data_IF_283558526430
#
_entry.id   IF_283558526430
#
_cell.length_a   1.000
_cell.length_b   1.000
_cell.length_c   1.000
_cell.angle_alpha   90.00
_cell.angle_beta   90.00
_cell.angle_gamma   90.00
#
_symmetry.space_group_name_H-M   'P 1'
#
loop_
_entity.id
_entity.type
_entity.pdbx_description
1 polymer ?
#
# COMPACT_ATOMS: atom_id res chain seq x y z
N UNK A 1 8.53 6.52 5.22
CA UNK A 1 8.23 5.24 4.91
C UNK A 1 9.13 4.20 3.93
N UNK A 2 9.12 4.26 2.86
CA UNK A 2 9.20 3.31 2.36
C UNK A 2 10.74 3.01 2.25
N UNK A 3 10.97 3.80 1.99
CA UNK A 3 12.63 4.10 1.50
C UNK A 3 13.81 3.19 3.20
N UNK A 4 12.64 3.34 4.16
CA UNK A 4 12.94 2.54 5.52
C UNK A 4 13.31 1.09 5.57
N UNK A 5 11.82 1.22 4.89
CA UNK A 5 11.59 -0.35 4.89
C UNK A 5 12.56 -0.96 3.69
N UNK A 6 12.59 -0.32 2.91
CA UNK A 6 13.68 -0.98 0.99
C UNK A 6 15.71 -0.93 2.02
N UNK A 7 15.63 -0.12 3.14
CA UNK A 7 16.78 0.09 3.49
C UNK A 7 17.58 -1.51 4.22
N UNK A 8 16.02 -1.64 5.12
CA UNK A 8 15.69 -3.18 6.48
C UNK A 8 15.47 -4.17 6.01
N UNK A 9 14.74 -4.61 4.72
CA UNK A 9 13.61 -5.28 4.50
C UNK A 9 14.09 -5.58 2.97
N UNK A 10 14.09 -4.41 2.41
CA UNK A 10 14.91 -4.71 0.90
C UNK A 10 13.17 -4.76 0.16
N UNK A 11 12.89 -3.95 -0.75
CA UNK A 11 11.45 -4.38 -1.84
C UNK A 11 11.53 -5.09 -2.16
N UNK A 12 12.91 -6.18 -3.01
CA UNK A 12 12.86 -7.29 -3.52
C UNK A 12 12.05 -7.83 -2.66
N UNK A 13 11.28 -8.36 -1.16
CA UNK A 13 10.59 -8.75 -0.59
C UNK A 13 9.57 -8.60 -0.35
N UNK A 14 8.99 -7.49 -0.57
CA UNK A 14 7.70 -7.07 -0.40
C UNK A 14 6.38 -7.89 -1.92
N UNK A 15 5.69 -8.43 -1.44
CA UNK A 15 4.81 -9.12 -2.45
C UNK A 15 3.17 -8.41 -2.02
N UNK A 16 3.14 -7.64 -1.34
CA UNK A 16 1.23 -7.41 -1.42
C UNK A 16 1.60 -6.61 -0.07
N UNK A 17 0.78 -5.72 0.16
CA UNK A 17 -0.19 -4.91 1.10
C UNK A 17 -1.28 -4.98 1.50
N UNK A 18 -2.23 -4.69 2.95
CA UNK A 18 -2.83 -4.77 3.19
C UNK A 18 -3.15 -3.07 3.74
N UNK A 19 -4.16 -2.55 3.01
CA UNK A 19 -4.49 -1.10 3.24
C UNK A 19 -5.68 -0.85 4.49
N UNK A 20 -5.54 -0.89 5.61
CA UNK A 20 -6.45 -0.88 6.63
C UNK A 20 -6.03 0.92 7.31
N UNK A 21 -6.89 1.45 7.74
CA UNK A 21 -6.89 2.25 8.77
C UNK A 21 -6.86 2.47 10.00
N UNK A 22 -6.74 2.53 11.37
CA UNK A 22 -6.80 2.44 12.53
C UNK A 22 -7.59 2.90 13.39
N UNK A 23 -8.24 2.42 14.39
CA UNK A 23 -9.42 3.34 15.32
C UNK A 23 -8.20 3.60 16.53
N UNK A 24 -7.10 3.23 16.53
CA UNK A 24 -5.88 3.47 17.49
C UNK A 24 -5.06 4.40 17.16
N UNK A 25 -4.26 5.10 18.04
CA UNK A 25 -3.02 5.86 17.97
C UNK A 25 -1.95 5.03 17.57
N UNK A 26 -0.96 5.45 16.92
CA UNK A 26 0.59 4.68 16.36
C UNK A 26 1.25 4.59 17.85
N UNK A 27 1.74 2.76 17.72
CA UNK A 27 2.12 2.69 18.79
C UNK A 27 1.11 1.85 19.93
N UNK A 28 -0.23 1.80 19.77
CA UNK A 28 -1.03 1.26 20.71
C UNK A 28 -0.60 -0.37 20.69
N UNK A 29 -0.07 -0.94 20.09
CA UNK A 29 -0.32 -2.25 19.54
C UNK A 29 -1.73 -3.13 19.82
N UNK A 30 -2.84 -2.40 19.42
CA UNK A 30 -3.98 -2.64 19.44
C UNK A 30 -4.11 -2.70 17.52
N UNK A 31 -4.79 -3.98 17.13
CA UNK A 31 -4.95 -4.37 15.54
C UNK A 31 -6.73 -4.53 15.49
N UNK A 32 -7.05 -2.84 15.73
CA UNK A 32 -8.37 -2.55 14.73
C UNK A 32 -8.61 -1.67 13.73
N UNK A 33 -8.83 -2.02 12.71
CA UNK A 33 -9.64 -1.54 11.73
C UNK A 33 -10.21 -0.42 12.01
N UNK A 34 -10.10 0.27 10.85
CA UNK A 34 -11.09 1.46 10.44
C UNK A 34 -11.03 1.36 9.50
N UNK A 35 -12.22 2.09 8.90
CA UNK A 35 -12.77 2.33 7.23
C UNK A 35 -11.36 3.47 6.50
N UNK A 36 -11.29 3.55 5.55
CA UNK A 36 -10.55 4.35 5.15
C UNK A 36 -10.48 5.72 5.26
N UNK A 37 -9.72 6.48 6.18
CA UNK A 37 -10.12 8.29 6.34
C UNK A 37 -10.74 8.25 7.77
N UNK A 38 -11.62 7.03 7.93
CA UNK A 38 -11.82 7.06 9.81
C UNK A 38 -11.53 6.55 10.62
N UNK A 39 -9.93 6.24 10.61
CA UNK A 39 -8.85 6.17 11.57
C UNK A 39 -7.83 7.69 12.12
N UNK A 40 -6.99 7.14 12.50
CA UNK A 40 -6.08 7.66 12.87
C UNK A 40 -4.57 7.95 11.85
N UNK A 41 -4.77 7.11 10.66
CA UNK A 41 -4.24 7.34 9.56
C UNK A 41 -4.26 8.20 8.83
N UNK A 42 -5.61 8.14 8.08
CA UNK A 42 -6.19 9.07 7.18
C UNK A 42 -5.64 8.53 5.78
N UNK A 43 -7.04 9.45 4.93
CA UNK A 43 -6.60 9.04 3.51
C UNK A 43 -5.20 9.96 2.85
N UNK A 44 -4.48 10.89 3.24
CA UNK A 44 -3.23 10.96 2.63
C UNK A 44 -2.03 9.92 2.57
N UNK A 45 -1.99 8.71 3.48
CA UNK A 45 -1.45 7.80 3.21
C UNK A 45 -1.59 6.76 2.32
N UNK A 46 -3.36 6.49 2.49
CA UNK A 46 -3.37 5.63 0.90
C UNK A 46 -3.64 6.43 -0.49
N UNK A 47 -3.43 7.60 -0.61
CA UNK A 47 -3.17 8.35 -1.51
C UNK A 47 -1.90 8.12 -1.60
N UNK A 48 -0.97 8.50 -1.37
CA UNK A 48 0.64 8.50 -1.24
C UNK A 48 0.92 6.91 -1.92
N UNK A 49 0.08 6.21 -1.34
CA UNK A 49 0.74 4.25 -1.73
C UNK A 49 0.07 3.97 -2.70
N UNK A 50 -0.81 4.41 -3.29
CA UNK A 50 -1.63 4.30 -4.55
C UNK A 50 -1.27 4.91 -5.70
N UNK A 51 -0.57 6.40 -5.52
CA UNK A 51 0.23 7.21 -6.29
C UNK A 51 1.67 6.63 -6.56
N UNK A 52 2.20 5.97 -5.40
CA UNK A 52 3.74 5.45 -5.99
C UNK A 52 3.86 4.07 -7.21
N UNK A 53 4.49 4.00 -7.64
CA UNK A 53 4.68 3.28 -9.01
C UNK A 53 5.12 2.24 -8.36
N UNK A 54 6.00 1.87 -7.54
CA UNK A 54 6.54 0.98 -6.76
C UNK A 54 5.68 -0.23 -6.34
N UNK A 55 4.09 0.22 -6.16
CA UNK A 55 3.35 -0.51 -5.44
C UNK A 55 2.53 -0.78 -6.72
N UNK A 56 2.16 -0.60 -8.11
CA UNK A 56 1.37 -0.87 -9.20
C UNK A 56 1.31 -2.15 -9.79
N UNK A 57 2.17 -3.05 -8.94
CA UNK A 57 1.99 -4.60 -9.42
C UNK A 57 2.32 -5.15 -8.52
N UNK A 58 1.70 -4.85 -6.90
CA UNK A 58 1.65 -5.90 -5.89
C UNK A 58 0.37 -6.27 -5.67
N UNK A 59 -0.62 -6.95 -5.41
CA UNK A 59 -2.03 -6.82 -4.60
C UNK A 59 -1.84 -5.71 -3.41
N UNK A 60 -2.76 -4.88 -3.62
CA UNK A 60 -3.31 -4.39 -2.23
C UNK A 60 -4.65 -4.86 -2.17
N UNK A 61 -4.78 -4.97 -0.91
CA UNK A 61 -5.99 -5.45 -0.21
C UNK A 61 -6.78 -4.72 0.85
N UNK A 62 -7.92 -4.68 1.54
CA UNK A 62 -8.74 -4.23 1.90
C UNK A 62 -8.57 -5.43 3.00
N UNK A 63 -8.55 -5.13 4.55
CA UNK A 63 -9.27 -5.13 5.63
C UNK A 63 -10.29 -4.70 6.56
N UNK A 64 -11.32 -3.48 5.60
CA UNK A 64 -11.66 -2.64 6.68
C UNK A 64 -13.20 -3.32 7.20
N UNK A 65 -13.41 -2.31 8.49
CA UNK A 65 -14.63 -3.52 9.21
C UNK A 65 -15.96 -3.22 8.55
N UNK A 66 -16.40 -2.64 7.45
CA UNK A 66 -17.59 -2.43 6.23
C UNK A 66 -17.58 -2.67 4.77
N UNK A 67 -18.14 -4.09 4.87
CA UNK A 67 -17.80 -4.58 3.38
C UNK A 67 -18.97 -4.13 2.85
N UNK A 68 -19.85 -3.17 3.08
CA UNK A 68 -20.87 -2.79 1.73
C UNK A 68 -20.17 -1.47 1.19
N UNK A 69 -18.84 -0.67 2.03
CA UNK A 69 -19.05 0.07 1.07
C UNK A 69 -17.23 0.02 0.68
N UNK A 70 -16.66 -1.24 0.33
CA UNK A 70 -15.66 -1.84 0.40
C UNK A 70 -15.54 -1.17 -2.08
N UNK A 71 -16.79 -1.26 -2.13
CA UNK A 71 -16.72 -0.80 -3.67
C UNK A 71 -16.32 0.34 -3.77
N UNK A 72 -17.33 1.54 -3.22
CA UNK A 72 -16.67 3.03 -3.13
C UNK A 72 -15.04 3.13 -2.53
N UNK A 73 -14.69 2.67 -1.57
CA UNK A 73 -13.02 2.82 -1.29
C UNK A 73 -12.52 2.29 -2.48
N UNK A 74 -12.84 1.12 -3.17
CA UNK A 74 -11.78 0.64 -4.11
C UNK A 74 -11.98 1.84 -5.32
N UNK A 75 -13.32 2.09 -5.95
CA UNK A 75 -13.33 2.92 -6.65
C UNK A 75 -12.89 4.71 -6.40
N UNK A 76 -12.38 5.10 -5.08
CA UNK A 76 -12.00 5.65 -4.62
C UNK A 76 -10.36 5.81 -4.85
N UNK A 77 -10.14 4.86 -4.72
CA UNK A 77 -8.20 4.23 -4.28
C UNK A 77 -8.18 4.18 -6.23
N UNK A 78 -8.99 3.84 -7.05
CA UNK A 78 -8.58 3.72 -8.56
C UNK A 78 -8.89 4.75 -9.05
N UNK A 79 -9.36 6.07 -8.57
CA UNK A 79 -9.79 7.19 -9.04
C UNK A 79 -8.30 7.88 -9.23
N UNK A 80 -7.98 7.94 -8.24
CA UNK A 80 -6.58 8.12 -7.78
C UNK A 80 -5.19 7.43 -8.80
N UNK A 81 -5.53 6.38 -9.52
CA UNK A 81 -4.27 5.37 -9.54
C UNK A 81 -3.98 6.57 -10.90
N UNK A 82 -2.76 6.14 -11.61
CA UNK A 82 -2.05 7.44 -12.71
C UNK A 82 -2.68 7.15 -14.06
N UNK A 83 -3.48 7.48 -14.75
CA UNK A 83 -3.81 7.13 -16.23
C UNK A 83 -2.92 7.40 -17.05
N UNK A 84 -1.28 7.89 -17.32
CA UNK A 84 -1.00 7.80 -18.51
C UNK A 84 0.90 8.53 -17.78
N UNK A 85 1.46 8.06 -16.86
CA UNK A 85 3.15 8.63 -16.51
C UNK A 85 4.02 7.29 -16.58
N UNK A 86 4.67 7.24 -17.53
CA UNK A 86 5.95 5.98 -18.16
C UNK A 86 6.20 6.01 -16.17
N UNK A 87 6.13 4.78 -15.65
CA UNK A 87 6.56 4.75 -14.33
C UNK A 87 7.86 3.43 -14.56
N UNK A 88 8.88 4.45 -14.78
CA UNK A 88 10.04 3.18 -14.90
C UNK A 88 10.46 3.08 -13.14
N UNK A 89 9.93 1.66 -12.76
CA UNK A 89 10.31 1.37 -11.34
C UNK A 89 11.30 0.29 -11.81
N UNK A 90 12.97 0.79 -11.39
CA UNK A 90 13.64 0.37 -11.22
C UNK A 90 13.57 -0.80 -10.08
N UNK A 91 13.30 -2.08 -10.20
CA UNK A 91 13.28 -2.97 -9.27
C UNK A 91 14.56 -3.72 -9.48
N UNK A 92 15.72 -3.23 -9.03
CA UNK A 92 17.00 -4.12 -8.96
C UNK A 92 16.49 -5.55 -9.36
N UNK A 93 17.16 -6.05 -10.01
CA UNK A 93 17.24 -7.52 -10.86
C UNK A 93 17.14 -8.23 -9.69
N UNK A 94 15.93 -9.27 -9.85
CA UNK A 94 16.12 -10.32 -8.78
C UNK A 94 17.34 -11.20 -8.80
N UNK A 95 18.52 -11.22 -7.81
CA UNK A 95 19.13 -11.70 -7.48
C UNK A 95 19.44 -13.19 -8.64
N UNK A 96 18.77 -13.90 -8.61
CA UNK A 96 18.02 -14.85 -9.24
C UNK A 96 18.44 -15.13 -10.92
N UNK A 97 19.03 -14.16 -11.71
CA UNK A 97 19.89 -14.57 -12.72
C UNK A 97 21.37 -14.24 -12.72
N UNK A 98 21.11 -14.32 -10.96
CA UNK A 98 23.27 -15.87 -11.31
C UNK A 98 22.76 -16.92 -11.86
N UNK A 99 23.62 -16.60 -12.88
CA UNK A 99 23.71 -18.19 -14.16
C UNK A 99 24.22 -19.73 -12.98
N UNK A 100 23.28 -20.45 -13.49
CA UNK A 100 23.35 -21.94 -12.83
C UNK A 100 24.14 -22.23 -14.27
#
# INVERSE_FOLDING_TARGET
MIARFDRLIGLEYLRGLHLNDALSESGSRRDRHASLGEGTIGWPTFEYIVQDCRFKRIPLVLETPDPSIWADEIAHLHALTFKNRTCEVYWPKRRDECSI
#
